data_IF_970068795927
#
_entry.id   IF_970068795927
#
_cell.length_a   1.000
_cell.length_b   1.000
_cell.length_c   1.000
_cell.angle_alpha   90.00
_cell.angle_beta   90.00
_cell.angle_gamma   90.00
#
_symmetry.space_group_name_H-M   'P 1'
#
loop_
_entity.id
_entity.type
_entity.pdbx_description
1 polymer ?
#
# COMPACT_ATOMS: atom_id res chain seq x y z
N UNK A 1 -69.81 -35.36 5.23
CA UNK A 1 -68.28 -34.20 6.03
C UNK A 1 -69.02 -33.00 6.08
N UNK A 2 -68.66 -32.49 7.79
CA UNK A 2 -69.16 -31.68 8.31
C UNK A 2 -67.61 -31.36 9.07
N UNK A 3 -67.17 -29.96 8.70
CA UNK A 3 -65.85 -29.28 9.48
C UNK A 3 -66.09 -29.21 11.24
N UNK A 4 -65.17 -30.17 12.13
CA UNK A 4 -64.55 -29.68 13.47
C UNK A 4 -63.12 -28.72 13.44
N UNK A 5 -63.72 -27.65 13.29
CA UNK A 5 -62.44 -26.46 13.53
C UNK A 5 -62.21 -26.51 15.38
N UNK A 6 -60.88 -26.92 15.29
CA UNK A 6 -60.28 -26.58 16.47
C UNK A 6 -60.04 -25.12 16.98
N UNK A 7 -61.03 -24.61 17.77
CA UNK A 7 -60.52 -23.07 18.29
C UNK A 7 -59.18 -23.16 18.81
N UNK A 8 -58.42 -22.27 18.27
CA UNK A 8 -57.39 -22.44 18.80
C UNK A 8 -57.33 -20.83 19.76
N UNK A 9 -57.61 -20.78 20.55
CA UNK A 9 -57.87 -19.96 21.68
C UNK A 9 -56.21 -19.59 21.52
N UNK A 10 -55.98 -17.62 21.55
CA UNK A 10 -55.46 -16.99 21.23
C UNK A 10 -54.66 -16.52 22.51
N UNK A 11 -54.49 -17.24 23.56
CA UNK A 11 -54.25 -17.12 24.97
C UNK A 11 -52.28 -17.28 25.14
N UNK A 12 -51.35 -17.46 23.90
CA UNK A 12 -50.04 -17.81 23.84
C UNK A 12 -49.63 -16.52 23.34
N UNK A 13 -50.13 -15.12 23.54
CA UNK A 13 -49.60 -14.04 23.07
C UNK A 13 -49.18 -12.59 24.31
N UNK A 14 -49.49 -13.54 25.32
CA UNK A 14 -49.61 -12.88 26.87
C UNK A 14 -48.21 -12.76 27.48
N UNK A 15 -46.58 -13.56 27.10
CA UNK A 15 -45.64 -14.04 27.46
C UNK A 15 -44.53 -13.46 26.30
N UNK A 16 -44.93 -12.49 25.66
CA UNK A 16 -43.92 -11.47 24.88
C UNK A 16 -43.54 -10.75 26.10
N UNK A 17 -42.82 -11.22 27.09
CA UNK A 17 -42.03 -10.34 27.85
C UNK A 17 -41.30 -9.10 27.25
N UNK A 18 -41.27 -7.72 27.43
CA UNK A 18 -40.65 -6.71 26.91
C UNK A 18 -39.54 -7.37 27.83
N UNK A 19 -38.81 -7.86 26.63
CA UNK A 19 -37.25 -8.08 25.87
C UNK A 19 -36.84 -6.54 26.34
N UNK A 20 -36.12 -6.09 26.82
CA UNK A 20 -35.38 -4.96 27.61
C UNK A 20 -34.68 -4.33 26.25
N UNK A 21 -35.69 -3.47 25.59
CA UNK A 21 -35.11 -3.04 24.48
C UNK A 21 -33.84 -2.61 24.47
N UNK A 22 -32.91 -2.55 23.34
CA UNK A 22 -31.53 -2.75 23.47
C UNK A 22 -30.88 -0.82 23.40
N UNK A 23 -30.29 -0.86 24.39
CA UNK A 23 -30.18 0.73 24.73
C UNK A 23 -29.75 1.50 23.37
N UNK A 24 -30.83 2.77 23.37
CA UNK A 24 -30.76 3.61 22.40
C UNK A 24 -29.06 4.07 21.89
N UNK A 25 -28.84 3.59 20.82
CA UNK A 25 -27.15 3.88 20.77
C UNK A 25 -27.41 5.76 20.14
N UNK A 26 -26.43 6.08 21.06
CA UNK A 26 -25.82 7.24 21.22
C UNK A 26 -24.95 7.54 19.78
N UNK A 27 -25.67 8.01 18.58
CA UNK A 27 -24.77 8.20 17.50
C UNK A 27 -24.25 9.35 17.80
N UNK A 28 -24.22 10.06 18.31
CA UNK A 28 -23.91 11.48 18.29
C UNK A 28 -22.50 11.09 19.02
N UNK A 29 -22.43 10.03 20.35
CA UNK A 29 -21.00 10.00 20.69
C UNK A 29 -19.97 9.18 20.01
N UNK A 30 -21.16 8.28 19.37
CA UNK A 30 -20.18 7.31 18.29
C UNK A 30 -19.64 7.80 17.00
N UNK A 31 -20.17 8.96 16.57
CA UNK A 31 -19.84 10.04 15.40
C UNK A 31 -18.34 10.97 15.73
N UNK A 32 -18.33 11.54 16.75
CA UNK A 32 -17.31 12.48 17.49
C UNK A 32 -16.38 11.71 18.19
N UNK A 33 -16.35 10.30 18.60
CA UNK A 33 -14.91 9.59 18.63
C UNK A 33 -13.71 8.99 17.82
N UNK A 34 -13.09 10.46 17.43
CA UNK A 34 -12.47 10.33 16.50
C UNK A 34 -11.03 9.10 16.58
N UNK A 35 -11.69 8.11 16.86
CA UNK A 35 -11.10 7.09 17.39
C UNK A 35 -11.83 6.05 15.84
N UNK A 36 -13.07 5.95 16.16
CA UNK A 36 -13.59 5.43 15.74
C UNK A 36 -13.66 5.09 13.80
N UNK A 37 -13.36 7.04 13.61
CA UNK A 37 -12.92 7.56 12.08
C UNK A 37 -11.61 6.80 11.80
N UNK A 38 -10.94 6.76 12.36
CA UNK A 38 -9.63 6.11 12.13
C UNK A 38 -9.43 4.70 11.52
N UNK A 39 -9.92 3.98 12.86
CA UNK A 39 -10.24 2.48 12.59
C UNK A 39 -11.31 2.38 11.13
N UNK A 40 -12.31 3.25 10.99
CA UNK A 40 -12.70 2.94 10.04
C UNK A 40 -12.54 2.89 8.39
N UNK A 41 -11.65 3.72 8.68
CA UNK A 41 -10.55 4.07 7.65
C UNK A 41 -9.60 3.31 7.42
N UNK A 42 -9.26 2.75 8.34
CA UNK A 42 -7.92 1.38 8.33
C UNK A 42 -8.81 0.40 8.04
N UNK A 43 -9.70 0.10 8.36
CA UNK A 43 -10.74 -1.51 8.10
C UNK A 43 -11.11 -1.27 6.57
N UNK A 44 -11.37 0.17 6.01
CA UNK A 44 -11.35 0.24 4.11
C UNK A 44 -10.63 -0.12 3.55
N UNK A 45 -9.44 0.44 3.86
CA UNK A 45 -8.20 0.37 3.34
C UNK A 45 -7.62 -0.69 3.31
N UNK A 46 -7.82 -1.76 4.65
CA UNK A 46 -7.87 -3.00 4.44
C UNK A 46 -8.50 -3.93 3.39
N UNK A 47 -9.71 -3.53 3.25
CA UNK A 47 -10.87 -4.21 2.66
C UNK A 47 -10.42 -3.97 1.34
N UNK A 48 -9.73 -2.45 0.67
CA UNK A 48 -9.19 -2.49 -0.39
C UNK A 48 -7.97 -2.97 -1.02
N UNK A 49 -6.80 -3.80 -0.21
CA UNK A 49 -6.08 -4.51 -0.43
C UNK A 49 -4.81 -2.90 0.09
N UNK A 50 -4.82 -1.84 0.28
CA UNK A 50 -4.21 -0.93 0.38
C UNK A 50 -3.74 -1.04 2.05
N UNK A 51 -2.87 -1.65 2.17
CA UNK A 51 -1.72 -2.30 3.70
C UNK A 51 -1.20 -1.26 3.58
N UNK A 52 -1.28 0.14 4.56
CA UNK A 52 0.27 1.00 4.35
C UNK A 52 1.35 0.87 4.32
N UNK A 53 1.77 0.98 2.99
CA UNK A 53 2.88 0.64 2.74
C UNK A 53 4.09 0.86 3.28
N UNK A 54 5.33 0.06 3.88
CA UNK A 54 5.93 0.10 4.33
C UNK A 54 7.23 0.85 4.37
N UNK A 55 7.14 1.85 4.77
CA UNK A 55 7.93 3.45 4.47
C UNK A 55 9.12 2.73 3.50
N UNK A 56 9.46 2.81 2.08
CA UNK A 56 10.03 2.40 1.11
C UNK A 56 11.55 3.17 1.44
N UNK A 57 12.44 2.11 1.77
CA UNK A 57 13.73 2.58 1.67
C UNK A 57 13.99 3.90 0.46
N UNK A 58 14.56 4.88 1.06
CA UNK A 58 14.62 5.64 0.49
C UNK A 58 15.92 5.46 -0.90
N UNK A 59 15.42 5.14 -2.12
CA UNK A 59 16.20 5.17 -2.84
C UNK A 59 16.04 6.34 -4.07
N UNK A 60 17.23 6.92 -4.56
CA UNK A 60 17.39 8.08 -5.47
C UNK A 60 18.21 7.02 -6.61
N UNK A 61 16.97 7.42 -7.80
CA UNK A 61 16.72 6.97 -8.87
C UNK A 61 17.66 7.78 -9.75
N UNK A 62 18.65 7.53 -10.72
CA UNK A 62 19.21 8.16 -11.78
C UNK A 62 18.92 7.43 -13.10
N UNK A 63 18.80 8.16 -14.09
CA UNK A 63 18.52 7.96 -15.49
C UNK A 63 19.94 8.37 -16.38
N UNK A 64 21.06 8.45 -16.49
CA UNK A 64 21.98 8.51 -17.47
C UNK A 64 22.66 7.70 -18.67
N UNK A 65 23.21 8.50 -19.62
CA UNK A 65 23.51 8.20 -21.03
C UNK A 65 24.31 8.53 -20.87
N UNK A 66 25.53 7.26 -20.21
CA UNK A 66 27.16 7.23 -20.57
C UNK A 66 28.00 6.64 -21.52
N UNK A 67 28.61 7.65 -22.67
CA UNK A 67 29.43 7.46 -23.52
C UNK A 67 31.02 6.83 -22.76
N UNK A 68 31.08 5.34 -23.27
CA UNK A 68 32.48 4.96 -22.37
C UNK A 68 33.79 5.62 -23.25
N UNK A 69 33.40 6.24 -24.23
CA UNK A 69 34.59 7.16 -25.09
C UNK A 69 35.41 8.46 -24.06
N UNK A 70 34.12 8.76 -22.82
CA UNK A 70 34.85 9.92 -22.35
C UNK A 70 35.24 9.72 -20.72
N UNK A 71 35.99 9.98 -20.34
CA UNK A 71 36.53 9.61 -19.18
C UNK A 71 35.88 9.81 -17.82
N UNK A 72 34.96 10.82 -17.60
CA UNK A 72 33.95 10.99 -16.54
C UNK A 72 32.62 9.93 -16.24
N UNK A 73 32.20 9.15 -17.74
CA UNK A 73 31.34 8.57 -17.76
C UNK A 73 31.92 7.20 -17.67
N UNK A 74 32.86 7.01 -17.65
CA UNK A 74 33.35 5.58 -17.55
C UNK A 74 34.29 5.51 -15.86
N UNK A 75 34.64 6.51 -15.93
CA UNK A 75 34.87 6.58 -14.20
C UNK A 75 33.28 5.76 -13.14
N UNK A 76 32.30 7.01 -13.39
CA UNK A 76 30.55 6.50 -12.73
C UNK A 76 30.84 5.50 -13.41
N UNK A 77 30.39 4.82 -14.51
CA UNK A 77 30.57 3.33 -14.90
C UNK A 77 31.09 2.27 -14.09
N UNK A 78 32.54 2.65 -13.91
CA UNK A 78 32.97 1.67 -13.00
C UNK A 78 32.39 2.20 -11.93
N UNK A 79 32.63 3.05 -11.21
CA UNK A 79 31.88 2.96 -9.78
C UNK A 79 30.51 2.35 -9.72
N UNK A 80 29.25 2.25 -10.39
CA UNK A 80 28.28 1.40 -10.65
C UNK A 80 28.73 -0.13 -10.37
N UNK A 81 29.80 -0.57 -11.82
CA UNK A 81 29.24 -1.82 -11.60
C UNK A 81 30.59 -2.53 -10.51
N UNK A 82 31.22 -1.84 -10.16
CA UNK A 82 32.09 -2.08 -8.65
C UNK A 82 31.35 -2.07 -7.12
N UNK A 83 30.09 -1.40 -6.91
CA UNK A 83 29.33 -1.10 -6.14
C UNK A 83 28.25 -1.89 -5.84
N UNK A 84 28.16 -3.16 -6.19
CA UNK A 84 26.68 -3.65 -5.63
C UNK A 84 26.01 -3.77 -4.57
N UNK A 85 26.24 -3.12 -3.15
CA UNK A 85 25.88 -2.87 -2.41
C UNK A 85 25.26 -1.57 -2.10
N UNK A 86 25.57 -0.56 -3.23
CA UNK A 86 25.08 0.61 -2.98
C UNK A 86 24.07 1.41 -4.42
N UNK A 87 25.09 0.54 -5.38
CA UNK A 87 23.89 0.77 -6.46
C UNK A 87 23.40 -0.41 -6.90
N UNK A 88 21.62 -0.30 -7.63
CA UNK A 88 20.93 -1.25 -8.08
C UNK A 88 21.03 -0.79 -9.62
N UNK A 89 21.18 -2.01 -10.41
CA UNK A 89 21.15 -1.18 -12.01
C UNK A 89 19.64 -1.69 -12.21
N UNK A 90 18.47 -1.09 -12.67
CA UNK A 90 17.11 -1.73 -12.99
C UNK A 90 17.31 -1.83 -14.54
N UNK A 91 17.93 -0.96 -15.18
CA UNK A 91 17.74 -1.12 -17.02
C UNK A 91 19.33 -0.92 -17.01
N UNK A 92 19.90 -1.49 -18.15
CA UNK A 92 21.02 -1.65 -19.00
C UNK A 92 20.31 -1.61 -20.51
N UNK A 93 20.58 -0.75 -21.09
CA UNK A 93 20.33 -0.65 -22.73
C UNK A 93 21.94 -0.01 -23.51
N UNK A 94 22.50 -0.82 -24.73
CA UNK A 94 23.12 -0.48 -25.26
C UNK A 94 22.49 0.24 -26.87
N UNK A 95 23.03 1.42 -27.19
CA UNK A 95 22.78 2.20 -28.35
C UNK A 95 24.31 3.04 -29.23
N UNK A 96 24.36 2.40 -30.69
CA UNK A 96 25.07 3.52 -31.30
C UNK A 96 24.03 4.50 -32.02
N UNK A 97 25.01 6.03 -31.87
CA UNK A 97 24.85 6.69 -32.99
C UNK A 97 24.99 6.78 -33.95
N UNK A 98 23.67 7.15 -34.77
CA UNK A 98 24.41 7.63 -36.13
C UNK A 98 25.44 7.51 -36.58
N UNK A 99 26.32 8.70 -35.51
CA UNK A 99 27.71 9.06 -36.05
C UNK A 99 29.07 7.68 -35.70
N UNK A 100 28.23 6.45 -35.02
CA UNK A 100 28.92 5.61 -34.67
C UNK A 100 29.71 5.58 -33.74
N UNK A 101 29.28 6.53 -32.80
CA UNK A 101 29.35 6.74 -31.07
C UNK A 101 28.96 5.01 -30.13
N UNK A 102 29.15 4.89 -29.51
CA UNK A 102 28.83 4.35 -28.33
C UNK A 102 27.94 4.35 -27.53
N UNK A 103 26.74 4.34 -26.73
CA UNK A 103 26.28 4.48 -25.84
C UNK A 103 25.39 3.82 -25.10
N UNK A 104 25.74 3.90 -23.50
CA UNK A 104 24.99 3.23 -23.01
C UNK A 104 24.06 3.66 -21.83
N UNK A 105 22.81 3.44 -21.43
CA UNK A 105 21.26 3.50 -21.15
C UNK A 105 21.42 2.96 -20.23
N UNK A 106 21.68 4.07 -18.69
CA UNK A 106 21.58 3.42 -17.31
C UNK A 106 20.87 4.02 -16.56
N UNK A 107 19.94 3.15 -15.96
CA UNK A 107 18.53 3.43 -15.27
C UNK A 107 19.16 2.56 -13.66
N UNK A 108 19.57 3.34 -12.84
CA UNK A 108 20.18 2.59 -11.69
C UNK A 108 19.80 3.39 -10.15
N UNK A 109 19.34 2.59 -9.42
CA UNK A 109 18.98 3.04 -7.50
C UNK A 109 20.53 3.23 -6.95
N UNK A 110 20.48 4.40 -6.20
CA UNK A 110 21.55 4.60 -5.20
C UNK A 110 20.55 3.99 -3.83
N UNK A 111 21.13 3.47 -3.19
CA UNK A 111 20.45 3.42 -1.57
C UNK A 111 21.20 4.29 -0.35
N UNK A 112 20.55 5.12 -0.38
CA UNK A 112 21.12 6.24 1.01
C UNK A 112 20.32 5.26 2.21
N UNK A 113 21.53 4.98 2.26
CA UNK A 113 21.95 4.05 4.38
C UNK A 113 21.40 5.61 4.85
N UNK A 114 19.92 5.42 5.61
CA UNK A 114 19.34 6.35 6.25
C UNK A 114 20.42 6.71 7.74
N UNK A 115 21.48 7.23 7.88
CA UNK A 115 22.31 7.79 8.92
C UNK A 115 21.56 7.58 10.38
N UNK A 116 21.89 6.71 10.73
CA UNK A 116 21.68 5.93 12.48
C UNK A 116 21.38 7.66 12.97
N UNK A 117 20.61 7.94 13.45
CA UNK A 117 20.31 9.12 14.57
C UNK A 117 20.70 8.73 15.84
N UNK A 118 22.19 8.90 15.85
CA UNK A 118 22.51 8.88 17.27
C UNK A 118 21.57 9.68 19.07
#
# INVERSE_FOLDING_TARGET
MPIDAPDQTFDGLSDLRADELPPERDLESELFNKRSIRDLVTNMERELGLTPGKKGKKVKRHSRIIAPGRDEDAEVLNGILNDDSKYRILMWKDTWTVHGDYRIFLIYEEQLEDKKTK
#
